data_IF_009828832716
#
_entry.id   IF_009828832716
#
_cell.length_a   1.000
_cell.length_b   1.000
_cell.length_c   1.000
_cell.angle_alpha   90.00
_cell.angle_beta   90.00
_cell.angle_gamma   90.00
#
_symmetry.space_group_name_H-M   'P 1'
#
loop_
_entity.id
_entity.type
_entity.pdbx_description
1 polymer ?
#
# COMPACT_ATOMS: atom_id res chain seq x y z
N UNK A 1 -1.32 -59.04 -24.13
CA UNK A 1 -1.45 -57.80 -23.80
C UNK A 1 -3.05 -57.76 -24.49
N UNK A 2 -4.19 -57.99 -23.35
CA UNK A 2 -5.42 -58.04 -23.68
C UNK A 2 -5.70 -56.95 -24.57
N UNK A 3 -7.22 -56.57 -25.34
CA UNK A 3 -7.67 -55.23 -26.17
C UNK A 3 -7.90 -54.61 -24.83
N UNK A 4 -8.40 -55.42 -23.60
CA UNK A 4 -8.82 -53.51 -22.73
C UNK A 4 -7.24 -53.28 -22.26
N UNK A 5 -6.33 -53.87 -21.84
CA UNK A 5 -5.51 -52.79 -21.23
C UNK A 5 -4.83 -52.16 -22.18
N UNK A 6 -5.25 -52.26 -23.45
CA UNK A 6 -4.56 -50.81 -24.72
C UNK A 6 -5.45 -49.93 -23.74
N UNK A 7 -6.93 -50.20 -24.16
CA UNK A 7 -7.56 -48.96 -23.67
C UNK A 7 -7.77 -48.28 -22.81
N UNK A 8 -7.61 -48.84 -21.90
CA UNK A 8 -6.85 -48.43 -20.49
C UNK A 8 -5.89 -47.49 -20.70
N UNK A 9 -4.81 -47.65 -20.95
CA UNK A 9 -3.52 -47.21 -21.00
C UNK A 9 -3.43 -46.34 -22.28
N UNK A 10 -4.52 -46.25 -23.39
CA UNK A 10 -4.94 -44.64 -23.95
C UNK A 10 -5.68 -43.77 -23.33
N UNK A 11 -6.46 -44.52 -22.00
CA UNK A 11 -7.30 -43.26 -21.58
C UNK A 11 -6.66 -42.21 -20.69
N UNK A 12 -5.23 -43.47 -20.16
CA UNK A 12 -4.60 -42.86 -19.27
C UNK A 12 -3.29 -41.63 -19.36
N UNK A 13 -2.85 -42.16 -21.04
CA UNK A 13 -2.10 -41.11 -21.63
C UNK A 13 -2.47 -40.02 -22.33
N UNK A 14 -4.35 -40.22 -22.53
CA UNK A 14 -4.72 -38.85 -23.08
C UNK A 14 -5.24 -38.05 -21.56
N UNK A 15 -5.61 -38.90 -20.47
CA UNK A 15 -5.66 -37.68 -19.51
C UNK A 15 -4.40 -37.31 -18.92
N UNK A 16 -3.36 -37.61 -19.16
CA UNK A 16 -1.93 -36.80 -18.85
C UNK A 16 -1.62 -36.01 -19.45
N UNK A 17 -2.01 -36.39 -21.04
CA UNK A 17 -1.50 -35.28 -22.29
C UNK A 17 -2.71 -34.12 -21.60
N UNK A 18 -3.98 -34.47 -21.56
CA UNK A 18 -5.12 -32.94 -20.91
C UNK A 18 -4.86 -32.09 -19.92
N UNK A 19 -4.15 -33.01 -18.42
CA UNK A 19 -3.43 -32.35 -17.67
C UNK A 19 -2.04 -31.67 -17.81
N UNK A 20 -1.65 -32.04 -18.51
CA UNK A 20 -0.01 -31.25 -19.46
C UNK A 20 -0.38 -29.82 -20.09
N UNK A 21 -1.48 -30.68 -20.72
CA UNK A 21 -1.54 -28.83 -21.96
C UNK A 21 -2.98 -27.90 -21.24
N UNK A 22 -3.35 -28.43 -20.41
CA UNK A 22 -3.92 -27.30 -19.14
C UNK A 22 -3.05 -27.48 -18.45
N UNK A 23 -1.98 -27.78 -17.80
CA UNK A 23 -0.96 -27.23 -16.74
C UNK A 23 -0.05 -26.35 -17.76
N UNK A 24 0.23 -26.14 -18.84
CA UNK A 24 0.42 -24.66 -19.60
C UNK A 24 -0.07 -23.42 -19.32
N UNK A 25 -1.21 -23.51 -18.29
CA UNK A 25 -1.28 -21.85 -18.11
C UNK A 25 -0.21 -20.90 -17.31
N UNK A 26 0.51 -20.04 -18.49
CA UNK A 26 0.79 -18.90 -18.02
C UNK A 26 0.75 -18.08 -17.06
N UNK A 27 0.88 -19.00 -15.96
CA UNK A 27 0.21 -18.11 -14.80
C UNK A 27 1.54 -18.14 -13.50
N UNK A 28 2.25 -18.52 -13.88
CA UNK A 28 3.55 -18.30 -13.45
C UNK A 28 4.59 -16.54 -13.79
N UNK A 29 4.32 -16.46 -14.19
CA UNK A 29 5.63 -14.92 -15.27
C UNK A 29 4.68 -13.88 -14.99
N UNK A 30 3.33 -13.55 -14.91
CA UNK A 30 2.34 -12.52 -14.68
C UNK A 30 2.50 -12.28 -12.79
N UNK A 31 2.46 -13.34 -12.12
CA UNK A 31 2.34 -13.16 -10.36
C UNK A 31 3.98 -12.76 -10.38
N UNK A 32 4.67 -13.09 -10.21
CA UNK A 32 6.51 -12.62 -10.59
C UNK A 32 6.28 -10.74 -10.46
N UNK A 33 5.42 -10.33 -11.80
CA UNK A 33 5.62 -8.90 -12.36
C UNK A 33 4.26 -8.49 -10.76
N UNK A 34 3.17 -8.81 -10.83
CA UNK A 34 2.25 -8.09 -10.15
C UNK A 34 2.94 -8.31 -8.67
N UNK A 35 3.73 -8.98 -8.13
CA UNK A 35 4.39 -8.78 -6.44
C UNK A 35 5.66 -8.07 -6.83
N UNK A 36 6.39 -7.95 -7.99
CA UNK A 36 7.41 -6.89 -7.51
C UNK A 36 7.29 -5.54 -7.77
N UNK A 37 5.97 -4.89 -8.33
CA UNK A 37 5.35 -3.86 -8.77
C UNK A 37 5.80 -2.99 -7.54
N UNK A 38 4.85 -3.61 -5.72
CA UNK A 38 5.06 -2.97 -4.31
C UNK A 38 6.34 -2.56 -3.94
N UNK A 39 7.27 -4.01 -4.73
CA UNK A 39 8.66 -4.34 -3.47
C UNK A 39 9.38 -3.13 -3.88
N UNK A 40 9.44 -2.41 -5.54
CA UNK A 40 10.22 -1.87 -6.37
C UNK A 40 9.61 -0.21 -5.85
N UNK A 41 7.93 -0.19 -5.82
CA UNK A 41 7.82 1.30 -5.38
C UNK A 41 8.05 1.79 -4.22
N UNK A 42 8.54 0.56 -3.29
CA UNK A 42 8.80 1.02 -1.67
C UNK A 42 10.39 1.11 -1.56
N UNK A 43 10.84 0.39 -2.55
CA UNK A 43 12.72 0.60 -2.53
C UNK A 43 12.64 2.20 -3.19
N UNK A 44 12.42 2.24 -4.67
CA UNK A 44 12.15 3.48 -5.10
C UNK A 44 11.68 4.76 -4.05
N UNK A 45 10.80 4.66 -3.48
CA UNK A 45 9.84 5.72 -2.24
C UNK A 45 10.90 5.57 -1.27
N UNK A 46 11.88 4.65 -0.69
CA UNK A 46 12.81 4.69 -0.18
C UNK A 46 14.03 5.55 -0.48
N UNK A 47 14.20 5.50 -1.55
CA UNK A 47 16.05 6.25 -2.33
C UNK A 47 15.23 7.73 -2.85
N UNK A 48 14.14 7.79 -3.26
CA UNK A 48 13.69 9.31 -3.34
C UNK A 48 13.54 10.08 -1.78
N UNK A 49 13.03 9.52 -0.98
CA UNK A 49 12.93 10.20 0.35
C UNK A 49 14.30 10.59 1.01
N UNK A 50 15.57 9.63 1.04
CA UNK A 50 16.42 9.80 1.47
C UNK A 50 17.39 10.68 0.54
N UNK A 51 17.14 10.81 -0.92
CA UNK A 51 17.71 11.93 -1.42
C UNK A 51 16.96 13.54 -1.27
N UNK A 52 15.66 13.58 -0.95
CA UNK A 52 14.77 14.17 -0.64
C UNK A 52 15.42 15.33 0.80
N UNK A 53 15.91 14.42 1.94
CA UNK A 53 15.94 14.71 2.81
C UNK A 53 17.54 15.08 2.88
N UNK A 54 18.11 14.37 2.19
CA UNK A 54 19.42 14.78 1.91
C UNK A 54 19.66 16.28 1.42
N UNK A 55 19.40 16.61 0.37
CA UNK A 55 18.83 18.00 0.40
C UNK A 55 18.29 18.58 0.37
N UNK A 56 17.09 18.34 1.28
CA UNK A 56 16.41 19.55 2.18
C UNK A 56 17.69 20.20 3.29
N UNK A 57 18.59 18.50 3.72
CA UNK A 57 19.58 19.12 5.16
C UNK A 57 20.15 19.95 4.65
N UNK A 58 20.89 20.14 3.61
CA UNK A 58 21.82 20.89 2.59
C UNK A 58 21.37 22.12 2.88
N UNK A 59 20.82 22.48 2.01
CA UNK A 59 19.70 23.27 1.88
C UNK A 59 20.14 24.31 2.98
N UNK A 60 19.09 23.66 4.47
CA UNK A 60 19.21 24.10 5.38
C UNK A 60 19.89 24.34 6.23
N UNK A 61 20.90 23.60 5.73
CA UNK A 61 22.80 23.97 6.25
C UNK A 61 22.99 25.10 6.12
N UNK A 62 22.78 25.39 4.55
CA UNK A 62 23.59 26.46 3.57
C UNK A 62 22.82 28.18 4.13
N UNK A 63 21.61 27.91 4.03
CA UNK A 63 20.83 29.05 4.65
C UNK A 63 21.05 29.37 6.25
N UNK A 64 21.40 28.39 7.10
CA UNK A 64 22.02 28.52 8.47
C UNK A 64 23.24 29.65 8.65
N UNK A 65 24.01 28.77 7.47
CA UNK A 65 25.82 29.27 7.72
C UNK A 65 25.78 30.79 6.83
N UNK A 66 24.66 30.99 5.95
CA UNK A 66 24.40 32.03 5.55
C UNK A 66 24.15 33.75 6.42
N UNK A 67 22.97 33.06 7.74
CA UNK A 67 22.70 34.02 8.70
C UNK A 67 21.06 34.30 8.20
N UNK A 68 20.56 33.38 7.13
CA UNK A 68 19.20 33.70 6.56
C UNK A 68 18.50 32.75 7.72
N UNK A 69 18.10 32.10 8.48
CA UNK A 69 17.87 31.25 8.93
C UNK A 69 16.55 32.26 9.63
N UNK A 70 15.56 31.93 9.18
CA UNK A 70 13.93 32.11 10.21
C UNK A 70 13.40 31.22 10.68
N UNK A 71 13.04 30.95 11.80
CA UNK A 71 12.80 30.15 13.35
C UNK A 71 11.14 30.03 11.86
N UNK A 72 11.00 28.99 11.07
CA UNK A 72 9.47 28.72 10.50
C UNK A 72 8.56 28.71 12.13
N UNK A 73 7.59 29.61 12.54
CA UNK A 73 6.45 28.67 13.59
C UNK A 73 5.36 27.44 13.09
N UNK A 74 5.83 26.53 13.42
CA UNK A 74 5.42 25.55 13.31
C UNK A 74 3.95 25.38 14.13
N UNK A 75 2.39 25.48 13.16
CA UNK A 75 1.55 25.36 13.39
C UNK A 75 0.89 24.02 14.21
N UNK A 76 1.23 23.20 14.78
CA UNK A 76 1.31 21.47 15.27
C UNK A 76 -0.70 22.24 15.15
N UNK A 77 -1.22 22.29 15.65
CA UNK A 77 -2.95 22.66 16.02
C UNK A 77 -3.14 22.94 14.34
N UNK A 78 -2.86 23.71 13.64
CA UNK A 78 -3.68 23.76 11.93
C UNK A 78 -3.01 22.39 11.01
N UNK A 79 -1.80 21.77 11.68
CA UNK A 79 -1.77 20.53 10.89
C UNK A 79 -2.05 19.48 11.29
N UNK A 80 -2.39 18.85 12.30
CA UNK A 80 -3.38 18.19 13.18
C UNK A 80 -4.88 18.29 12.32
N UNK A 81 -5.53 19.59 12.11
CA UNK A 81 -6.82 19.85 11.42
C UNK A 81 -6.75 19.12 10.01
N UNK A 82 -5.82 20.02 9.28
CA UNK A 82 -5.51 19.07 7.80
C UNK A 82 -5.68 18.22 7.44
N UNK A 83 -4.34 17.62 8.34
CA UNK A 83 -4.24 15.74 8.68
C UNK A 83 -5.31 15.01 9.15
N UNK A 84 -6.23 15.60 9.88
CA UNK A 84 -6.83 14.80 10.73
C UNK A 84 -8.45 14.82 9.64
N UNK A 85 -8.37 15.90 9.17
CA UNK A 85 -9.14 15.69 7.98
C UNK A 85 -9.46 15.04 6.62
N UNK A 86 -8.26 14.98 5.97
CA UNK A 86 -7.78 14.17 5.01
C UNK A 86 -7.42 12.51 5.49
N UNK A 87 -7.16 12.36 6.53
CA UNK A 87 -7.38 11.36 7.08
C UNK A 87 -8.95 9.97 7.35
N UNK A 88 -9.70 11.58 7.66
CA UNK A 88 -11.01 10.79 7.73
C UNK A 88 -11.80 10.64 6.87
N UNK A 89 -11.53 11.72 5.61
CA UNK A 89 -11.99 11.25 4.41
C UNK A 89 -11.56 10.30 3.58
N UNK A 90 -10.25 10.17 3.61
CA UNK A 90 -9.59 8.91 2.75
C UNK A 90 -10.03 7.70 3.72
N UNK A 91 -9.53 7.73 5.06
CA UNK A 91 -10.47 6.79 5.93
C UNK A 91 -11.78 6.29 5.60
N UNK A 92 -13.02 6.90 5.45
CA UNK A 92 -14.54 6.87 5.16
C UNK A 92 -14.29 6.31 3.99
N UNK A 93 -14.21 6.54 3.20
CA UNK A 93 -13.85 5.99 1.36
C UNK A 93 -13.71 4.60 1.45
N UNK A 94 -12.06 4.29 2.18
CA UNK A 94 -11.38 3.16 2.20
C UNK A 94 -12.55 1.63 3.31
N UNK A 95 -13.09 2.45 4.14
CA UNK A 95 -13.82 1.81 4.91
C UNK A 95 -14.93 1.34 4.39
N UNK A 96 -16.03 2.07 3.60
CA UNK A 96 -16.82 2.02 2.88
C UNK A 96 -16.72 0.91 1.99
N UNK A 97 -15.69 1.38 0.89
CA UNK A 97 -14.92 0.37 -0.31
C UNK A 97 -14.82 -1.17 0.14
N UNK A 98 -14.06 -1.23 1.50
CA UNK A 98 -13.37 -2.24 1.94
C UNK A 98 -15.24 -3.30 2.09
N UNK A 99 -16.05 -2.66 3.31
CA UNK A 99 -17.26 -3.26 3.80
C UNK A 99 -18.16 -3.95 1.94
N UNK A 100 -17.95 -2.88 0.79
CA UNK A 100 -19.11 -3.50 -0.24
C UNK A 100 -18.16 -4.57 -0.40
N UNK A 101 -16.92 -4.30 -0.66
CA UNK A 101 -16.42 -5.40 -1.31
C UNK A 101 -15.82 -6.83 -1.15
N UNK A 102 -15.30 -6.63 0.06
CA UNK A 102 -14.78 -7.91 0.97
C UNK A 102 -15.80 -7.98 2.29
N UNK A 103 -16.45 -7.47 2.56
CA UNK A 103 -17.30 -7.43 3.84
C UNK A 103 -16.56 -7.61 4.98
N UNK A 104 -17.26 -8.16 5.91
CA UNK A 104 -16.43 -8.53 7.60
C UNK A 104 -15.14 -8.88 7.61
N UNK A 105 -14.41 -8.33 6.74
CA UNK A 105 -12.56 -9.05 6.92
C UNK A 105 -11.62 -8.18 7.47
N UNK A 106 -10.49 -8.39 8.10
CA UNK A 106 -9.55 -8.46 8.76
C UNK A 106 -8.91 -7.11 7.40
N UNK A 107 -8.89 -7.22 6.44
CA UNK A 107 -8.57 -5.79 5.18
C UNK A 107 -9.84 -4.44 5.36
N UNK A 108 -10.41 -4.75 6.59
CA UNK A 108 -11.10 -3.22 6.91
C UNK A 108 -10.54 -2.31 7.58
N UNK A 109 -9.22 -3.42 8.23
CA UNK A 109 -8.28 -2.55 9.09
C UNK A 109 -7.81 -0.89 8.55
N UNK A 110 -7.50 -1.23 6.95
CA UNK A 110 -6.60 -0.87 6.05
C UNK A 110 -7.29 0.37 5.85
N UNK A 111 -8.94 0.72 6.19
CA UNK A 111 -10.20 1.71 6.13
C UNK A 111 -9.99 2.50 7.42
N UNK A 112 -9.95 1.62 8.48
CA UNK A 112 -10.15 1.62 9.69
C UNK A 112 -9.55 2.50 10.70
N UNK A 113 -7.95 2.15 10.45
CA UNK A 113 -7.12 2.44 11.16
C UNK A 113 -7.23 4.62 10.44
N UNK A 114 -6.92 4.36 9.46
CA UNK A 114 -6.60 6.07 8.87
C UNK A 114 -8.22 7.02 8.91
N UNK A 115 -9.20 5.92 9.47
CA UNK A 115 -10.27 7.17 9.71
C UNK A 115 -10.09 7.01 11.35
N UNK A 116 -9.39 6.13 11.92
CA UNK A 116 -9.49 6.24 13.51
C UNK A 116 -8.41 7.26 14.04
N UNK A 117 -7.92 7.18 13.46
CA UNK A 117 -6.36 8.12 13.41
C UNK A 117 -6.62 9.34 12.99
N UNK A 118 -7.53 10.25 12.18
CA UNK A 118 -8.34 10.94 11.43
C UNK A 118 -8.97 11.71 12.09
N UNK A 119 -9.98 11.05 13.03
CA UNK A 119 -10.59 11.37 13.79
C UNK A 119 -9.80 11.80 15.27
N UNK A 120 -8.74 10.90 15.85
CA UNK A 120 -7.91 11.47 16.77
C UNK A 120 -7.73 12.71 16.42
N UNK A 121 -7.16 13.03 15.37
CA UNK A 121 -6.19 14.44 15.24
C UNK A 121 -7.33 15.67 14.87
N UNK A 122 -8.48 15.01 14.62
CA UNK A 122 -9.26 16.21 14.65
C UNK A 122 -9.78 16.51 16.31
N UNK A 123 -10.15 15.35 17.13
CA UNK A 123 -10.30 15.76 18.79
C UNK A 123 -9.24 16.28 19.08
N UNK A 124 -7.68 16.23 18.64
CA UNK A 124 -6.55 17.05 19.13
C UNK A 124 -7.04 18.59 18.75
N UNK A 125 -7.14 18.62 17.25
CA UNK A 125 -7.59 20.38 17.22
C UNK A 125 -8.45 21.33 18.17
N UNK A 126 -9.46 19.92 18.24
CA UNK A 126 -10.52 20.69 19.10
C UNK A 126 -10.09 20.91 20.75
N UNK A 127 -9.81 20.42 21.20
CA UNK A 127 -9.24 19.71 22.47
C UNK A 127 -7.86 20.96 22.82
N UNK A 128 -7.18 20.84 22.14
CA UNK A 128 -5.47 21.46 22.20
C UNK A 128 -5.92 22.86 22.47
N UNK A 129 -5.39 23.49 23.13
CA UNK A 129 -5.42 24.98 23.78
C UNK A 129 -4.50 26.22 22.30
N UNK A 130 -5.07 26.86 22.34
CA UNK A 130 -4.73 27.95 21.15
C UNK A 130 -3.18 28.76 22.21
N UNK A 131 -2.00 28.33 21.10
CA UNK A 131 -1.00 28.96 21.41
C UNK A 131 -1.14 30.11 20.37
#
# INVERSE_FOLDING_TARGET
MTPEEKETLFRSLEQILLTLQSGHQSGGEYKIVLYSIPIVGIIFGCILLFFLFFWWYRQRMAIIKAGLYKKEPFDLRLYSFFLGLVLTFVGIALSISFILVLGKSLAMLGGLVPLGTGLGLLCYYKWSPKV
#
